data_IF_524841860413
#
_entry.id   IF_524841860413
#
_cell.length_a   1.000
_cell.length_b   1.000
_cell.length_c   1.000
_cell.angle_alpha   90.00
_cell.angle_beta   90.00
_cell.angle_gamma   90.00
#
_symmetry.space_group_name_H-M   'P 1'
#
loop_
_entity.id
_entity.type
_entity.pdbx_description
1 polymer ?
#
# COMPACT_ATOMS: atom_id res chain seq x y z
N UNK A 1 -3.30 18.42 -3.47
CA UNK A 1 -1.58 18.67 -2.60
C UNK A 1 -1.71 17.08 -3.22
N UNK A 2 -0.22 16.85 -3.43
CA UNK A 2 0.94 15.86 -3.52
C UNK A 2 1.04 15.05 -2.23
N UNK A 3 0.68 13.72 -1.85
CA UNK A 3 1.41 13.21 -0.75
C UNK A 3 2.66 12.41 -1.17
N UNK A 4 3.66 12.90 -0.82
CA UNK A 4 4.94 12.69 -1.54
C UNK A 4 5.83 11.96 -0.64
N UNK A 5 6.20 12.97 0.45
CA UNK A 5 7.01 12.85 1.91
C UNK A 5 6.96 11.11 2.53
N UNK A 6 8.42 10.74 2.95
CA UNK A 6 8.10 9.59 4.31
C UNK A 6 6.96 9.87 5.08
N UNK A 7 6.95 10.70 5.97
CA UNK A 7 6.57 11.34 6.96
C UNK A 7 4.82 11.20 6.79
N UNK A 8 4.45 11.90 5.68
CA UNK A 8 3.15 11.73 5.41
C UNK A 8 2.87 9.95 4.59
N UNK A 9 3.36 9.33 4.05
CA UNK A 9 3.47 7.89 3.10
C UNK A 9 3.78 6.90 4.20
N UNK A 10 4.33 6.72 4.98
CA UNK A 10 4.86 5.49 5.53
C UNK A 10 3.94 5.31 7.02
N UNK A 11 3.23 6.19 7.61
CA UNK A 11 1.67 6.15 8.41
C UNK A 11 0.93 5.14 7.88
N UNK A 12 0.72 5.73 6.48
CA UNK A 12 -0.54 5.57 5.62
C UNK A 12 -0.53 3.57 5.13
N UNK A 13 0.50 3.81 4.67
CA UNK A 13 1.24 1.81 4.39
C UNK A 13 0.92 0.93 5.45
N UNK A 14 1.78 2.14 6.42
CA UNK A 14 1.87 0.95 7.81
C UNK A 14 0.33 0.47 8.79
N UNK A 15 -0.57 1.17 8.15
CA UNK A 15 -2.16 1.29 8.80
C UNK A 15 -2.64 0.02 7.40
N UNK A 16 -2.09 0.22 6.58
CA UNK A 16 -2.68 -0.41 5.18
C UNK A 16 -2.31 -2.03 5.57
N UNK A 17 -0.74 -1.90 5.94
CA UNK A 17 -0.71 -3.49 6.25
C UNK A 17 -1.26 -4.04 7.44
N UNK A 18 -1.66 -3.42 8.44
CA UNK A 18 -1.86 -3.88 9.69
C UNK A 18 -3.44 -4.26 8.99
N UNK A 19 -4.37 -3.45 8.96
CA UNK A 19 -5.84 -3.98 7.46
C UNK A 19 -5.54 -5.30 7.33
N UNK A 20 -4.66 -4.96 6.21
CA UNK A 20 -4.49 -6.59 5.40
C UNK A 20 -4.34 -8.16 6.77
N UNK A 21 -3.10 -7.83 7.36
CA UNK A 21 -3.12 -9.05 8.52
C UNK A 21 -4.58 -9.35 9.51
N UNK A 22 -5.29 -8.51 9.60
CA UNK A 22 -6.67 -8.76 9.80
C UNK A 22 -7.84 -9.11 9.18
N UNK A 23 -7.31 -9.45 8.05
CA UNK A 23 -8.14 -10.04 7.20
C UNK A 23 -7.65 -11.12 6.79
N UNK A 24 -8.74 -12.65 7.32
CA UNK A 24 -8.36 -13.53 7.43
C UNK A 24 -8.09 -14.05 6.00
N UNK A 25 -8.71 -13.94 4.68
CA UNK A 25 -8.15 -14.16 3.11
C UNK A 25 -7.43 -13.64 2.55
N UNK A 26 -6.72 -12.87 3.34
CA UNK A 26 -5.64 -11.94 2.92
C UNK A 26 -4.32 -12.73 2.03
N UNK A 27 -4.51 -13.98 2.49
CA UNK A 27 -2.86 -14.86 2.06
C UNK A 27 -2.78 -15.05 0.48
N UNK A 28 -4.07 -14.81 -0.25
CA UNK A 28 -3.73 -15.12 -0.99
C UNK A 28 -3.60 -13.70 -2.53
N UNK A 29 -3.20 -12.82 -1.46
CA UNK A 29 -3.73 -11.06 -1.82
C UNK A 29 -2.20 -11.17 -2.22
N UNK A 30 -2.09 -10.56 -4.22
CA UNK A 30 -1.23 -10.01 -4.29
C UNK A 30 -0.19 -8.55 -3.82
N UNK A 31 -0.73 -7.81 -2.96
CA UNK A 31 -1.24 -6.43 -2.59
C UNK A 31 -0.23 -6.42 -1.38
N UNK A 32 -0.05 -7.57 -0.70
CA UNK A 32 0.92 -7.50 0.28
C UNK A 32 2.41 -7.76 0.08
N UNK A 33 3.34 -8.13 -0.79
CA UNK A 33 4.73 -7.89 -0.87
C UNK A 33 4.62 -6.41 -1.78
N UNK A 34 3.63 -6.02 -2.50
CA UNK A 34 3.78 -4.80 -3.27
C UNK A 34 3.86 -3.10 -1.97
N UNK A 35 3.34 -3.70 -0.74
CA UNK A 35 2.82 -2.90 0.56
C UNK A 35 4.17 -2.74 1.25
N UNK A 36 4.41 -4.03 1.18
CA UNK A 36 5.65 -4.27 2.52
C UNK A 36 7.33 -3.71 1.24
N UNK A 37 6.90 -4.16 0.14
CA UNK A 37 8.84 -3.22 -0.86
C UNK A 37 8.79 -1.75 -0.63
N UNK A 38 7.42 -1.08 -0.74
CA UNK A 38 6.98 0.17 -0.16
C UNK A 38 7.36 0.68 1.11
N UNK A 39 7.21 -0.07 2.23
CA UNK A 39 7.48 0.38 3.66
C UNK A 39 9.08 0.32 3.81
N UNK A 40 10.05 -1.04 2.99
CA UNK A 40 10.85 -1.02 3.35
C UNK A 40 12.09 -0.16 2.74
N UNK A 41 11.34 0.65 1.44
CA UNK A 41 11.52 2.05 0.29
C UNK A 41 11.36 3.24 1.36
N UNK A 42 10.38 3.20 1.94
CA UNK A 42 10.21 4.08 2.86
C UNK A 42 11.13 4.12 3.73
N UNK A 43 11.89 2.89 4.70
CA UNK A 43 12.32 3.05 5.72
C UNK A 43 13.96 3.49 5.59
N UNK A 44 14.74 3.62 4.66
CA UNK A 44 15.68 4.02 3.85
C UNK A 44 15.67 5.19 3.72
N UNK A 45 14.60 5.86 3.38
CA UNK A 45 14.46 7.24 3.78
C UNK A 45 14.54 8.19 4.48
N UNK A 46 14.84 9.83 4.65
CA UNK A 46 14.71 10.67 5.55
C UNK A 46 13.04 11.13 5.77
N UNK A 47 12.51 11.16 6.90
CA UNK A 47 11.39 11.91 7.11
C UNK A 47 10.85 12.75 6.02
N UNK A 48 11.20 13.36 5.80
CA UNK A 48 11.05 14.52 4.42
C UNK A 48 11.73 14.51 3.29
N UNK A 49 12.03 13.11 2.86
CA UNK A 49 12.09 12.69 1.47
C UNK A 49 11.20 12.38 1.49
N UNK A 50 10.98 12.74 -0.42
CA UNK A 50 9.99 12.32 -1.21
C UNK A 50 10.04 11.79 -1.94
N UNK A 51 9.35 10.72 -2.72
CA UNK A 51 9.29 9.63 -3.66
C UNK A 51 9.34 10.18 -4.60
N UNK A 52 10.04 9.86 -6.23
CA UNK A 52 9.31 10.33 -7.57
C UNK A 52 7.95 10.09 -7.97
N UNK A 53 8.06 10.91 -8.91
CA UNK A 53 6.59 11.04 -10.10
C UNK A 53 6.57 9.65 -10.20
N UNK A 54 7.33 8.54 -10.77
CA UNK A 54 6.95 7.72 -10.64
C UNK A 54 6.58 6.49 -10.02
N UNK A 55 7.41 6.62 -8.59
CA UNK A 55 7.38 5.63 -7.68
C UNK A 55 6.10 5.77 -7.33
N UNK A 56 5.33 7.19 -7.16
CA UNK A 56 3.73 7.54 -6.77
C UNK A 56 3.02 7.02 -7.69
N UNK A 57 3.14 7.13 -9.13
CA UNK A 57 2.18 6.11 -10.05
C UNK A 57 2.38 4.80 -10.00
N UNK A 58 3.63 4.22 -9.34
CA UNK A 58 3.33 3.12 -9.07
C UNK A 58 2.80 2.60 -7.74
N UNK A 59 2.74 3.26 -6.66
CA UNK A 59 2.20 3.48 -5.73
C UNK A 59 0.52 3.22 -5.36
N UNK A 60 -0.25 4.44 -6.39
CA UNK A 60 -1.52 4.61 -6.69
C UNK A 60 -1.74 3.11 -7.40
N UNK A 61 -1.13 2.70 -8.48
CA UNK A 61 -1.82 1.57 -8.92
C UNK A 61 -1.44 0.39 -8.74
N UNK A 62 -0.50 0.07 -7.61
CA UNK A 62 -0.81 -1.01 -6.43
C UNK A 62 -1.97 -0.92 -5.65
N UNK A 63 -2.18 0.01 -4.80
CA UNK A 63 -3.49 0.18 -3.93
C UNK A 63 -4.46 0.12 -4.76
N UNK A 64 -4.52 0.87 -5.78
CA UNK A 64 -6.23 0.69 -6.72
C UNK A 64 -6.21 -0.84 -6.96
N UNK A 65 -5.33 -1.80 -7.56
CA UNK A 65 -5.65 -2.90 -7.87
C UNK A 65 -6.08 -3.73 -6.57
N UNK A 66 -5.32 -3.88 -5.35
CA UNK A 66 -5.55 -4.27 -4.33
C UNK A 66 -6.94 -4.13 -4.10
N UNK A 67 -7.02 -2.87 -3.49
CA UNK A 67 -8.42 -2.54 -3.76
C UNK A 67 -9.69 -3.14 -4.27
N UNK A 68 -9.14 -3.32 -5.99
CA UNK A 68 -9.96 -4.10 -6.26
C UNK A 68 -10.58 -5.37 -6.26
N UNK A 69 -9.02 -5.99 -5.85
CA UNK A 69 -9.17 -7.62 -5.67
C UNK A 69 -9.61 -7.71 -4.36
N UNK A 70 -9.65 -6.64 -3.52
CA UNK A 70 -10.30 -6.42 -2.10
C UNK A 70 -12.13 -6.63 -2.46
N UNK A 71 -12.40 -5.67 -3.25
CA UNK A 71 -14.12 -5.70 -3.29
C UNK A 71 -14.24 -7.04 -4.18
N UNK A 72 -14.00 -7.50 -4.82
CA UNK A 72 -14.15 -8.56 -5.91
C UNK A 72 -14.36 -9.64 -4.74
N UNK A 73 -13.17 -9.89 -4.15
CA UNK A 73 -13.50 -11.15 -2.82
C UNK A 73 -14.94 -10.82 -1.99
N UNK A 74 -15.31 -9.43 -1.62
CA UNK A 74 -16.50 -9.21 -0.78
C UNK A 74 -17.60 -9.26 -1.57
N UNK A 75 -17.53 -9.11 -2.89
CA UNK A 75 -18.57 -9.11 -4.12
C UNK A 75 -19.03 -10.70 -4.56
N UNK A 76 -17.78 -11.29 -4.35
CA UNK A 76 -17.86 -12.75 -5.16
C UNK A 76 -18.52 -13.84 -3.63
N UNK A 77 -18.25 -13.31 -2.39
CA UNK A 77 -19.28 -14.20 -0.99
C UNK A 77 -20.51 -13.61 -0.62
N UNK A 78 -21.06 -12.84 -1.53
CA UNK A 78 -22.61 -12.72 -1.03
C UNK A 78 -23.28 -13.68 -2.34
#
# INVERSE_FOLDING_TARGET
MKMRAKDQLHPLLSELMVGYLKFLKSQEWEGRPKILHWLITLNSMRASDEITDKQSRQILFGIDSAYQEFYKSLTWSL
#
